data_IF_492977744041
#
_entry.id   IF_492977744041
#
_cell.length_a   1.000
_cell.length_b   1.000
_cell.length_c   1.000
_cell.angle_alpha   90.00
_cell.angle_beta   90.00
_cell.angle_gamma   90.00
#
_symmetry.space_group_name_H-M   'P 1'
#
loop_
_entity.id
_entity.type
_entity.pdbx_description
1 polymer ?
#
# COMPACT_ATOMS: atom_id res chain seq x y z
N UNK A 1 -3.49 -10.11 -2.54
CA UNK A 1 -1.55 -9.49 -3.32
C UNK A 1 -1.56 -9.03 -1.95
N UNK A 2 -0.09 -9.69 -1.98
CA UNK A 2 1.15 -8.97 -0.86
C UNK A 2 2.14 -7.84 -1.61
N UNK A 3 2.25 -6.47 -1.03
CA UNK A 3 3.35 -6.14 -0.73
C UNK A 3 4.00 -6.01 0.23
N UNK A 4 5.84 -4.89 -0.24
CA UNK A 4 6.07 -4.86 0.76
C UNK A 4 6.80 -2.93 0.84
N UNK A 5 6.57 -2.51 1.63
CA UNK A 5 6.48 -1.27 0.89
C UNK A 5 7.34 -0.37 2.41
N UNK A 6 7.99 0.86 1.78
CA UNK A 6 8.65 1.37 2.86
C UNK A 6 7.68 2.55 3.45
N UNK A 7 6.79 2.57 2.62
CA UNK A 7 5.36 3.68 3.16
C UNK A 7 4.78 2.87 4.73
N UNK A 8 4.70 4.23 5.33
CA UNK A 8 4.14 3.36 6.71
C UNK A 8 2.34 3.38 6.00
N UNK A 9 2.43 2.55 7.45
CA UNK A 9 0.77 2.28 7.28
C UNK A 9 -0.52 3.06 7.37
N UNK A 10 -0.08 4.20 8.16
CA UNK A 10 -0.93 5.41 8.29
C UNK A 10 -1.00 6.16 6.88
N UNK A 11 -0.23 6.22 6.04
CA UNK A 11 0.18 7.07 4.63
C UNK A 11 -0.98 5.94 3.54
N UNK A 12 -0.60 4.86 4.03
CA UNK A 12 -1.26 4.01 2.62
C UNK A 12 -2.89 4.05 2.95
N UNK A 13 -3.14 4.05 4.46
CA UNK A 13 -4.79 4.48 4.88
C UNK A 13 -5.23 5.76 3.83
N UNK A 14 -4.06 6.91 3.95
CA UNK A 14 -4.37 8.37 3.45
C UNK A 14 -4.70 7.63 2.00
N UNK A 15 -3.49 7.04 1.73
CA UNK A 15 -3.53 6.88 -0.07
C UNK A 15 -4.54 6.46 -0.54
N UNK A 16 -5.28 5.35 0.15
CA UNK A 16 -6.84 4.32 -0.11
C UNK A 16 -7.83 5.42 -0.30
N UNK A 17 -7.70 6.52 1.04
CA UNK A 17 -8.83 7.25 1.15
C UNK A 17 -8.76 8.29 -0.17
N UNK A 18 -7.88 8.82 -0.50
CA UNK A 18 -8.09 9.47 -1.79
C UNK A 18 -7.61 9.06 -3.13
N UNK A 19 -7.43 7.46 -3.07
CA UNK A 19 -7.50 6.45 -4.27
C UNK A 19 -9.46 6.30 -4.95
N UNK A 20 -10.17 6.25 -4.01
CA UNK A 20 -11.61 5.85 -3.53
C UNK A 20 -11.38 4.63 -3.71
N UNK A 21 -10.32 3.53 -3.37
CA UNK A 21 -10.36 2.30 -3.94
C UNK A 21 -11.24 1.34 -3.08
N UNK A 22 -12.18 0.37 -3.07
CA UNK A 22 -12.71 -0.09 -2.04
C UNK A 22 -11.83 -1.60 -1.56
N UNK A 23 -10.95 -1.30 -0.75
CA UNK A 23 -9.76 -2.18 -0.37
C UNK A 23 -9.51 -2.39 0.55
N UNK A 24 -9.21 -3.32 1.40
CA UNK A 24 -8.79 -3.79 2.51
C UNK A 24 -7.32 -3.66 2.75
N UNK A 25 -6.66 -3.06 3.86
CA UNK A 25 -5.11 -3.35 4.37
C UNK A 25 -4.84 -3.44 5.36
N UNK A 26 -4.65 -4.93 5.29
CA UNK A 26 -3.80 -5.60 6.53
C UNK A 26 -2.71 -5.56 6.66
N UNK A 27 -1.81 -5.60 7.77
CA UNK A 27 -0.41 -5.21 7.92
C UNK A 27 -0.41 -6.50 8.51
N UNK A 28 0.51 -7.45 7.75
CA UNK A 28 1.49 -8.67 7.83
C UNK A 28 2.13 -8.92 9.37
N UNK A 29 3.13 -7.29 8.86
CA UNK A 29 4.21 -7.36 10.19
C UNK A 29 5.42 -6.79 9.27
N UNK A 30 6.56 -6.76 9.39
CA UNK A 30 7.56 -5.47 9.34
C UNK A 30 8.61 -6.56 9.34
N UNK A 31 9.61 -5.79 8.38
CA UNK A 31 10.40 -6.66 7.87
C UNK A 31 11.92 -5.68 7.63
N UNK A 32 12.94 -5.94 6.75
CA UNK A 32 13.94 -5.41 6.71
C UNK A 32 14.79 -5.76 5.21
N UNK A 33 15.20 -4.91 4.22
CA UNK A 33 16.18 -5.11 3.47
C UNK A 33 17.27 -3.93 3.03
N UNK A 34 18.40 -5.06 3.40
CA UNK A 34 19.64 -4.02 3.56
C UNK A 34 19.63 -2.71 4.44
N UNK A 35 18.90 -2.83 5.84
CA UNK A 35 18.55 -2.13 6.45
C UNK A 35 17.50 -0.80 6.54
N UNK A 36 16.87 -1.41 5.49
CA UNK A 36 15.66 -0.37 5.00
C UNK A 36 14.16 -0.69 6.21
N UNK A 37 13.77 -0.58 7.18
CA UNK A 37 12.38 -0.77 7.41
C UNK A 37 11.47 -1.14 6.26
N UNK A 38 10.42 -2.01 5.99
CA UNK A 38 9.60 -2.32 5.26
C UNK A 38 8.22 -2.72 5.77
N UNK A 39 6.97 -2.70 5.75
CA UNK A 39 6.12 -3.08 5.84
C UNK A 39 5.51 -4.13 4.98
N UNK A 40 4.92 -5.37 5.45
CA UNK A 40 4.12 -5.95 4.54
C UNK A 40 2.83 -5.84 4.49
N UNK A 41 2.13 -5.75 3.35
CA UNK A 41 0.69 -5.46 3.65
C UNK A 41 -0.13 -6.66 2.92
N UNK A 42 -0.95 -7.00 3.33
CA UNK A 42 -1.58 -8.03 2.63
C UNK A 42 -3.51 -6.75 2.16
N UNK A 43 -3.14 -6.58 0.76
CA UNK A 43 -4.40 -6.32 -0.06
C UNK A 43 -5.02 -6.71 -0.03
N UNK A 44 -6.61 -6.73 -0.30
CA UNK A 44 -8.08 -7.74 -0.12
C UNK A 44 -8.91 -6.61 -1.34
N UNK A 45 -9.51 -7.04 -1.94
CA UNK A 45 -10.47 -6.69 -2.93
C UNK A 45 -10.91 -7.07 -4.08
N UNK A 46 -11.21 -6.79 -4.95
CA UNK A 46 -11.51 -7.01 -6.33
C UNK A 46 -10.73 -6.74 -6.83
N UNK A 47 -10.04 -7.16 -7.79
CA UNK A 47 -9.09 -6.90 -8.98
C UNK A 47 -9.11 -5.49 -9.35
N UNK A 48 -10.41 -4.83 -9.75
CA UNK A 48 -10.13 -3.03 -10.16
C UNK A 48 -10.17 -2.70 -8.95
N UNK A 49 -10.35 -2.91 -7.65
CA UNK A 49 -10.15 -1.65 -6.61
C UNK A 49 -8.79 -1.59 -6.60
N UNK A 50 -8.31 -3.15 -6.46
CA UNK A 50 -6.47 -2.99 -6.19
C UNK A 50 -6.09 -3.12 -7.27
N UNK A 51 -6.23 -2.58 -8.42
CA UNK A 51 -5.12 -1.79 -9.12
C UNK A 51 -5.54 -0.32 -9.05
N UNK A 52 -6.66 0.03 -8.74
CA UNK A 52 -7.24 1.51 -8.48
C UNK A 52 -6.13 1.90 -7.39
N UNK A 53 -6.36 1.35 -6.55
CA UNK A 53 -5.20 1.77 -5.71
C UNK A 53 -4.17 1.52 -5.45
N UNK A 54 -3.22 0.73 -6.46
CA UNK A 54 -1.70 0.44 -7.00
C UNK A 54 -1.82 1.76 -7.81
N UNK A 55 -2.54 2.13 -8.41
CA UNK A 55 -2.01 3.59 -9.51
C UNK A 55 -2.13 4.55 -8.48
N UNK A 56 -2.71 4.74 -7.79
CA UNK A 56 -2.60 5.74 -6.96
C UNK A 56 -1.31 5.86 -5.99
N UNK A 57 -1.17 4.43 -5.67
CA UNK A 57 0.26 4.62 -4.88
C UNK A 57 1.55 4.76 -5.20
N UNK A 58 1.32 4.42 -6.91
CA UNK A 58 2.47 4.55 -8.14
C UNK A 58 2.59 5.79 -7.75
N UNK A 59 1.45 6.53 -8.57
CA UNK A 59 1.97 8.80 -8.25
C UNK A 59 1.91 9.18 -7.23
N UNK A 60 1.69 8.86 -6.50
CA UNK A 60 1.62 9.16 -4.98
C UNK A 60 3.80 9.29 -4.47
N UNK A 61 4.50 8.05 -5.10
CA UNK A 61 5.77 7.64 -4.29
C UNK A 61 6.57 8.48 -6.09
N UNK A 62 6.09 8.43 -7.02
CA UNK A 62 6.58 9.28 -8.03
C UNK A 62 6.27 10.77 -7.80
N UNK A 63 5.07 11.11 -7.45
CA UNK A 63 5.58 12.73 -6.92
C UNK A 63 6.06 13.36 -6.00
N UNK A 64 6.79 12.30 -5.29
CA UNK A 64 7.15 12.33 -3.34
C UNK A 64 8.70 12.68 -3.92
#
# INVERSE_FOLDING_TARGET
MIIETVIPPEELEDIKRKSGAEVRLILLGKTERNGIPLSRVLIKGEQREIERFMEKLRLARAGG
#
